data_IF_446186132404
#
_entry.id   IF_446186132404
#
_cell.length_a   1.000
_cell.length_b   1.000
_cell.length_c   1.000
_cell.angle_alpha   90.00
_cell.angle_beta   90.00
_cell.angle_gamma   90.00
#
_symmetry.space_group_name_H-M   'P 1'
#
loop_
_entity.id
_entity.type
_entity.pdbx_description
1 polymer ?
#
# COMPACT_ATOMS: atom_id res chain seq x y z
N UNK A 1 17.66 -5.11 -33.23
CA UNK A 1 18.45 -4.80 -32.50
C UNK A 1 18.19 -4.94 -31.26
N UNK A 2 18.90 -6.08 -30.40
CA UNK A 2 19.04 -6.07 -29.07
C UNK A 2 19.11 -4.69 -27.96
N UNK A 3 17.99 -4.60 -27.22
CA UNK A 3 18.22 -3.29 -26.04
C UNK A 3 19.23 -3.96 -25.60
N UNK A 4 20.19 -2.90 -25.07
CA UNK A 4 21.30 -2.42 -23.89
C UNK A 4 20.40 -2.54 -22.49
N UNK A 5 21.32 -3.14 -21.38
CA UNK A 5 21.16 -2.94 -19.79
C UNK A 5 20.09 -1.45 -20.20
N UNK A 6 21.09 -0.28 -20.09
CA UNK A 6 21.23 0.57 -20.00
C UNK A 6 19.57 1.66 -20.75
N UNK A 7 19.26 1.00 -22.01
CA UNK A 7 17.85 1.30 -22.24
C UNK A 7 16.31 0.90 -21.78
N UNK A 8 17.01 -1.21 -21.20
CA UNK A 8 15.84 -1.58 -20.39
C UNK A 8 15.51 -0.46 -18.97
N UNK A 9 16.70 0.00 -18.37
CA UNK A 9 16.68 0.55 -17.37
C UNK A 9 15.97 1.55 -17.41
N UNK A 10 16.30 2.93 -18.26
CA UNK A 10 15.37 3.68 -18.83
C UNK A 10 14.12 3.79 -18.37
N UNK A 11 13.67 2.87 -19.57
CA UNK A 11 12.94 2.46 -20.09
C UNK A 11 11.57 2.08 -18.79
N UNK A 12 12.11 1.02 -17.93
CA UNK A 12 11.61 0.93 -16.44
C UNK A 12 11.69 2.06 -15.54
N UNK A 13 12.56 3.15 -15.35
CA UNK A 13 12.36 4.52 -15.27
C UNK A 13 11.63 5.12 -15.12
N UNK A 14 11.46 5.41 -16.52
CA UNK A 14 9.95 6.08 -16.99
C UNK A 14 8.84 5.34 -17.12
N UNK A 15 8.85 4.59 -17.11
CA UNK A 15 7.03 3.56 -16.62
C UNK A 15 6.87 4.24 -15.26
N UNK A 16 7.79 4.35 -14.27
CA UNK A 16 7.45 4.44 -12.79
C UNK A 16 7.51 6.10 -13.10
N UNK A 17 7.35 6.78 -14.01
CA UNK A 17 6.39 7.71 -13.99
C UNK A 17 5.23 8.06 -13.59
N UNK A 18 4.73 7.03 -14.45
CA UNK A 18 3.20 6.93 -14.11
C UNK A 18 2.38 7.16 -12.65
N UNK A 19 2.98 6.02 -11.60
CA UNK A 19 2.68 6.23 -10.63
C UNK A 19 2.55 7.63 -9.55
N UNK A 20 3.48 8.73 -10.44
CA UNK A 20 3.22 9.85 -10.15
C UNK A 20 1.65 10.88 -10.58
N UNK A 21 1.25 9.89 -11.67
CA UNK A 21 -0.03 10.67 -12.05
C UNK A 21 -1.25 9.46 -11.63
N UNK A 22 -0.94 8.31 -11.33
CA UNK A 22 -2.18 7.31 -11.01
C UNK A 22 -2.45 8.01 -9.28
N UNK A 23 -3.64 8.24 -9.44
CA UNK A 23 -4.71 8.83 -8.12
C UNK A 23 -5.10 7.69 -7.31
N UNK A 24 -4.94 7.91 -5.99
CA UNK A 24 -5.29 6.85 -5.27
C UNK A 24 -6.87 7.30 -4.76
N UNK A 25 -7.56 6.36 -4.28
CA UNK A 25 -8.70 6.81 -3.30
C UNK A 25 -8.85 7.55 -2.01
N UNK A 26 -7.31 8.35 -1.81
CA UNK A 26 -7.09 9.10 -0.65
C UNK A 26 -6.69 10.42 -0.97
N UNK A 27 -7.24 11.60 0.03
CA UNK A 27 -6.74 13.31 -0.02
C UNK A 27 -5.52 13.50 0.60
N UNK A 28 -5.06 14.38 0.47
CA UNK A 28 -4.21 15.03 1.42
C UNK A 28 -4.80 16.20 2.06
N UNK A 29 -4.39 16.53 2.85
CA UNK A 29 -4.68 17.66 4.05
C UNK A 29 -5.05 18.85 3.20
N UNK A 30 -4.76 19.34 1.45
CA UNK A 30 -4.77 20.51 1.10
C UNK A 30 -5.96 20.24 0.10
N UNK A 31 -6.71 19.30 0.38
CA UNK A 31 -7.65 18.67 -0.75
C UNK A 31 -7.51 18.13 -2.13
N UNK A 32 -6.09 17.61 -2.39
CA UNK A 32 -5.48 17.02 -3.35
C UNK A 32 -5.47 15.61 -3.24
N UNK A 33 -6.00 14.74 -4.22
CA UNK A 33 -6.25 13.48 -4.15
C UNK A 33 -4.25 13.06 -4.18
N UNK A 34 -3.67 12.08 -3.36
CA UNK A 34 -2.88 11.35 -3.16
C UNK A 34 -2.37 10.50 -4.80
N UNK A 35 -1.50 10.43 -4.75
CA UNK A 35 -0.69 9.68 -5.99
C UNK A 35 0.04 8.54 -5.05
N UNK A 36 0.05 7.36 -6.07
CA UNK A 36 0.55 6.23 -6.00
C UNK A 36 2.08 5.87 -5.48
N UNK A 37 3.03 7.32 -6.54
CA UNK A 37 4.11 7.80 -5.89
C UNK A 37 4.32 8.11 -4.37
N UNK A 38 3.79 8.98 -4.03
CA UNK A 38 3.47 9.29 -2.68
C UNK A 38 2.92 8.48 -1.47
N UNK A 39 2.25 8.07 -1.58
CA UNK A 39 1.62 6.67 -0.96
C UNK A 39 3.16 5.62 -0.74
N UNK A 40 3.75 5.38 -1.71
CA UNK A 40 4.84 4.72 -1.44
C UNK A 40 5.97 5.44 -1.08
N UNK A 41 6.30 6.52 -1.25
CA UNK A 41 7.26 7.48 -0.56
C UNK A 41 7.15 7.37 1.19
N UNK A 42 5.71 7.71 1.56
CA UNK A 42 5.58 8.09 2.77
C UNK A 42 5.98 6.58 3.59
N UNK A 43 5.42 5.53 2.99
CA UNK A 43 5.30 4.15 3.85
C UNK A 43 6.82 3.71 3.50
N UNK A 44 7.84 4.13 2.73
CA UNK A 44 9.06 3.56 2.65
C UNK A 44 9.84 4.49 3.69
N UNK A 45 9.25 5.23 4.40
CA UNK A 45 10.22 6.49 5.18
C UNK A 45 9.16 5.96 7.10
N UNK A 46 8.38 5.57 6.63
CA UNK A 46 7.67 5.06 7.89
C UNK A 46 8.03 3.45 8.25
N UNK A 47 8.81 2.87 7.23
CA UNK A 47 9.74 1.49 7.77
C UNK A 47 10.71 1.81 7.87
N UNK A 48 11.45 3.09 7.35
CA UNK A 48 12.53 3.54 7.91
C UNK A 48 12.44 4.00 10.28
N UNK A 49 11.73 4.88 9.93
CA UNK A 49 11.42 4.93 11.32
C UNK A 49 11.16 3.26 12.40
N UNK A 50 9.92 2.58 11.15
CA UNK A 50 9.35 1.58 12.54
C UNK A 50 10.68 0.12 12.89
N UNK A 51 11.47 0.42 11.56
CA UNK A 51 12.01 -1.03 11.73
C UNK A 51 12.77 -1.15 12.82
N UNK A 52 13.49 0.07 13.67
CA UNK A 52 14.21 -0.41 14.57
C UNK A 52 13.41 -0.66 16.14
N UNK A 53 12.34 -0.50 15.86
CA UNK A 53 11.60 -1.45 16.96
C UNK A 53 10.73 -2.58 16.38
N UNK A 54 11.23 -3.14 15.25
CA UNK A 54 10.50 -4.35 15.02
C UNK A 54 11.44 -5.74 14.76
N UNK A 55 11.76 -6.32 16.00
CA UNK A 55 12.87 -7.72 16.22
C UNK A 55 13.36 -8.42 14.70
N UNK A 56 14.21 -8.27 14.24
CA UNK A 56 14.95 -9.08 13.63
C UNK A 56 14.26 -8.60 12.23
N UNK A 57 13.99 -8.04 11.57
CA UNK A 57 13.62 -7.47 10.22
C UNK A 57 14.79 -6.60 9.23
N UNK A 58 15.17 -7.35 8.42
CA UNK A 58 15.66 -7.13 6.95
C UNK A 58 15.37 -5.82 6.62
N UNK A 59 15.70 -4.71 7.22
CA UNK A 59 15.21 -2.92 6.64
C UNK A 59 15.66 -3.12 5.24
N UNK A 60 16.61 -3.78 4.73
CA UNK A 60 16.91 -3.23 3.33
C UNK A 60 15.99 -4.15 2.36
N UNK A 61 15.33 -5.41 2.81
CA UNK A 61 14.30 -6.09 1.91
C UNK A 61 13.22 -5.76 1.76
N UNK A 62 12.77 -4.98 3.48
CA UNK A 62 11.70 -4.37 3.55
C UNK A 62 11.50 -3.04 2.37
N UNK A 63 12.34 -1.94 2.99
CA UNK A 63 12.37 -0.84 2.00
C UNK A 63 12.26 -1.14 0.59
N UNK A 64 13.10 -2.16 -0.03
CA UNK A 64 13.12 -3.06 -1.31
C UNK A 64 11.43 -3.58 -1.94
N UNK A 65 10.98 -4.31 -1.00
CA UNK A 65 9.87 -4.41 -1.01
C UNK A 65 8.64 -3.38 -0.84
N UNK A 66 8.62 -2.45 -0.17
CA UNK A 66 7.60 -1.32 -0.38
C UNK A 66 7.68 -0.35 -1.58
N UNK A 67 9.04 -0.14 -2.27
CA UNK A 67 9.41 0.74 -3.01
C UNK A 67 8.61 0.12 -4.59
N UNK A 68 8.57 -1.40 -4.26
CA UNK A 68 8.21 -2.36 -5.59
C UNK A 68 6.50 -2.42 -5.25
N UNK A 69 6.11 -2.40 -4.47
CA UNK A 69 4.82 -3.72 -4.44
C UNK A 69 3.81 -3.09 -4.77
N UNK A 70 3.35 -1.51 -5.40
CA UNK A 70 2.44 -1.03 -6.19
C UNK A 70 2.82 -0.41 -7.18
N UNK A 71 4.33 -0.58 -7.70
CA UNK A 71 4.69 -0.97 -9.27
C UNK A 71 4.22 -1.28 -10.43
N UNK A 72 3.82 -2.33 -10.00
CA UNK A 72 2.30 -3.17 -11.10
C UNK A 72 1.25 -1.85 -11.63
N UNK A 73 0.85 -1.00 -10.54
CA UNK A 73 -0.04 -0.40 -10.60
C UNK A 73 0.64 0.98 -11.72
N UNK A 74 1.70 1.45 -12.50
CA UNK A 74 2.27 2.12 -13.68
C UNK A 74 1.85 1.63 -14.80
N UNK A 75 0.73 0.54 -14.72
CA UNK A 75 0.28 -0.31 -15.83
C UNK A 75 -1.04 -1.09 -15.77
N UNK A 76 -1.41 -1.60 -14.81
CA UNK A 76 -2.94 -1.80 -14.37
C UNK A 76 -3.74 -0.58 -13.53
N UNK A 77 -2.92 0.39 -13.26
CA UNK A 77 -3.91 1.26 -12.53
C UNK A 77 -3.87 0.85 -10.87
N UNK A 78 -4.05 2.08 -10.32
CA UNK A 78 -4.75 2.06 -8.52
C UNK A 78 -6.77 1.11 -8.86
N UNK A 79 -7.00 0.16 -8.14
CA UNK A 79 -8.44 -0.31 -8.00
C UNK A 79 -8.82 -0.35 -6.72
N UNK A 80 -8.91 0.45 -5.92
CA UNK A 80 -9.66 0.53 -4.47
C UNK A 80 -10.17 -0.37 -4.02
N UNK A 81 -9.61 -0.75 -2.92
CA UNK A 81 -9.70 -2.38 -2.10
C UNK A 81 -11.25 -2.15 -1.67
N UNK A 82 -12.20 -1.51 -1.36
CA UNK A 82 -13.47 -1.71 -1.21
C UNK A 82 -13.87 -1.95 -2.12
N UNK A 83 -13.44 -1.70 -3.78
CA UNK A 83 -14.11 -1.94 -4.60
C UNK A 83 -14.14 -3.95 -5.31
N UNK A 84 -13.38 -4.24 -4.29
CA UNK A 84 -13.03 -5.92 -4.38
C UNK A 84 -13.54 -6.58 -3.26
N UNK A 85 -14.14 -5.39 -2.14
CA UNK A 85 -14.00 -6.38 -1.13
C UNK A 85 -15.33 -7.51 -1.23
N UNK A 86 -16.59 -7.00 -1.94
CA UNK A 86 -17.87 -8.30 -1.68
C UNK A 86 -17.88 -8.88 -3.17
N UNK A 87 -16.98 -8.28 -4.46
CA UNK A 87 -17.23 -9.03 -5.59
C UNK A 87 -15.92 -10.05 -5.97
N UNK A 88 -16.28 -11.32 -5.67
CA UNK A 88 -15.14 -12.36 -6.02
C UNK A 88 -14.30 -11.97 -7.38
N UNK A 89 -15.50 -12.05 -8.34
CA UNK A 89 -14.94 -11.76 -9.27
C UNK A 89 -14.23 -10.36 -10.16
N UNK A 90 -14.54 -9.42 -9.12
CA UNK A 90 -13.51 -8.00 -9.16
C UNK A 90 -11.93 -8.08 -8.56
N UNK A 91 -12.33 -8.60 -7.35
CA UNK A 91 -10.76 -9.23 -6.94
C UNK A 91 -10.14 -10.39 -8.35
N UNK A 92 -10.36 -11.48 -8.66
CA UNK A 92 -9.63 -12.08 -9.18
C UNK A 92 -9.00 -11.42 -10.65
N UNK A 93 -9.64 -10.80 -11.15
CA UNK A 93 -10.10 -9.91 -12.15
C UNK A 93 -8.65 -8.44 -11.93
N UNK A 94 -8.88 -7.90 -10.64
CA UNK A 94 -7.48 -7.56 -9.89
C UNK A 94 -6.01 -8.08 -9.57
N UNK A 95 -6.13 -9.03 -9.48
CA UNK A 95 -5.65 -10.23 -9.49
C UNK A 95 -4.56 -10.71 -10.55
N UNK A 96 -5.15 -11.04 -11.49
CA UNK A 96 -4.80 -11.33 -12.99
C UNK A 96 -4.32 -10.14 -13.52
N UNK A 97 -4.99 -8.62 -13.81
CA UNK A 97 -4.03 -7.78 -14.03
C UNK A 97 -2.93 -6.97 -13.42
N UNK A 98 -2.20 -7.43 -12.29
CA UNK A 98 -1.54 -6.93 -11.59
C UNK A 98 -0.41 -7.79 -11.97
N UNK A 99 -0.79 -9.42 -11.81
CA UNK A 99 -0.09 -10.45 -12.33
C UNK A 99 0.72 -9.95 -13.41
N UNK A 100 -0.17 -9.77 -14.56
CA UNK A 100 0.04 -9.66 -16.16
C UNK A 100 1.25 -8.35 -15.89
N UNK A 101 0.89 -7.08 -15.16
CA UNK A 101 1.43 -6.12 -15.23
C UNK A 101 2.75 -6.53 -14.53
N UNK A 102 3.26 -7.20 -13.55
CA UNK A 102 4.34 -7.92 -13.16
C UNK A 102 4.90 -8.47 -14.47
N UNK A 103 4.53 -9.20 -14.83
CA UNK A 103 5.52 -10.00 -15.95
C UNK A 103 5.98 -9.05 -16.66
N UNK A 104 5.47 -8.45 -17.32
CA UNK A 104 5.26 -7.05 -17.96
C UNK A 104 6.99 -6.24 -17.83
N UNK A 105 6.58 -5.59 -16.17
CA UNK A 105 8.25 -5.00 -15.69
C UNK A 105 8.67 -5.72 -15.31
N UNK A 106 8.94 -7.28 -15.25
CA UNK A 106 9.86 -8.31 -15.24
C UNK A 106 10.69 -8.72 -16.94
N UNK A 107 9.67 -8.44 -17.73
CA UNK A 107 10.26 -8.50 -19.17
C UNK A 107 10.83 -7.22 -19.88
N UNK A 108 10.83 -6.03 -19.31
CA UNK A 108 11.56 -4.74 -19.88
C UNK A 108 12.93 -4.55 -19.33
N UNK A 109 12.85 -4.91 -17.98
CA UNK A 109 14.34 -4.74 -17.24
C UNK A 109 14.96 -5.80 -17.42
N UNK A 110 16.89 -5.78 -17.11
CA UNK A 110 17.69 -6.44 -17.34
C UNK A 110 17.17 -7.59 -16.46
N UNK A 111 17.76 -9.39 -16.92
CA UNK A 111 16.89 -10.64 -16.32
C UNK A 111 17.41 -10.40 -15.09
N UNK A 112 18.08 -10.59 -14.30
CA UNK A 112 18.33 -9.76 -13.36
C UNK A 112 17.91 -9.24 -12.38
N UNK A 113 17.98 -8.66 -13.02
CA UNK A 113 17.06 -7.06 -11.89
C UNK A 113 15.34 -7.63 -11.65
N UNK A 114 15.01 -7.86 -12.77
CA UNK A 114 13.56 -8.25 -13.39
C UNK A 114 13.54 -9.33 -12.92
N UNK A 115 13.66 -10.74 -12.87
CA UNK A 115 13.72 -11.53 -11.86
C UNK A 115 13.67 -11.03 -10.29
N UNK A 116 14.56 -10.35 -9.62
CA UNK A 116 14.50 -9.82 -8.44
C UNK A 116 13.31 -9.27 -7.88
N UNK A 117 12.93 -7.99 -8.69
CA UNK A 117 11.64 -7.02 -8.15
C UNK A 117 10.55 -8.60 -8.33
N UNK A 118 10.11 -8.86 -9.26
CA UNK A 118 9.59 -9.72 -9.53
C UNK A 118 9.06 -11.13 -8.48
N UNK A 119 10.22 -11.77 -7.97
CA UNK A 119 10.15 -12.68 -6.57
C UNK A 119 9.74 -11.59 -5.48
N UNK A 120 10.14 -10.21 -5.18
CA UNK A 120 10.09 -9.24 -4.38
C UNK A 120 8.59 -9.51 -4.17
N UNK A 121 7.74 -8.78 -5.33
CA UNK A 121 6.32 -8.41 -5.75
C UNK A 121 5.63 -9.84 -5.18
N UNK A 122 5.98 -11.03 -5.27
CA UNK A 122 5.23 -12.19 -5.32
C UNK A 122 5.03 -12.43 -3.76
N UNK A 123 6.35 -12.38 -3.18
CA UNK A 123 6.52 -12.46 -1.94
C UNK A 123 5.50 -11.25 -1.17
N UNK A 124 5.94 -9.93 -1.42
CA UNK A 124 4.75 -9.00 -0.83
C UNK A 124 3.26 -9.91 -1.10
N UNK A 125 3.05 -10.28 -2.23
CA UNK A 125 1.68 -10.58 -2.25
C UNK A 125 0.96 -12.23 -1.36
N UNK A 126 2.53 -12.62 -1.50
CA UNK A 126 1.63 -14.16 -0.19
C UNK A 126 1.83 -13.40 1.18
N UNK A 127 2.19 -12.70 1.46
CA UNK A 127 2.27 -12.11 2.86
C UNK A 127 2.43 -13.24 3.60
N UNK A 128 3.59 -14.14 3.56
CA UNK A 128 4.31 -15.24 4.15
C UNK A 128 4.89 -14.40 4.89
N UNK A 129 6.59 -14.02 4.29
CA UNK A 129 7.01 -13.76 5.28
C UNK A 129 7.33 -12.79 6.31
N UNK A 130 8.00 -12.49 7.29
CA UNK A 130 7.83 -11.34 7.88
C UNK A 130 7.99 -9.85 7.90
N UNK A 131 8.88 -9.77 6.62
CA UNK A 131 9.13 -8.87 5.94
C UNK A 131 7.89 -8.42 5.06
N UNK A 132 7.11 -9.25 4.16
CA UNK A 132 5.99 -8.86 3.93
C UNK A 132 4.86 -8.90 4.43
N UNK A 133 4.76 -9.09 5.94
CA UNK A 133 3.43 -9.13 6.63
C UNK A 133 3.80 -7.88 7.32
N UNK A 134 5.20 -7.15 7.60
CA UNK A 134 5.63 -5.68 8.65
C UNK A 134 5.11 -4.74 6.82
N UNK A 135 5.38 -4.99 5.47
CA UNK A 135 5.20 -4.54 4.73
C UNK A 135 3.58 -3.98 4.33
N UNK A 136 2.64 -5.45 4.14
CA UNK A 136 1.37 -5.54 4.32
C UNK A 136 0.73 -4.39 5.60
N UNK A 137 0.96 -4.52 6.61
CA UNK A 137 0.78 -3.62 8.01
C UNK A 137 0.87 -2.47 7.98
N UNK A 138 2.25 -1.76 7.17
CA UNK A 138 2.57 0.06 7.15
C UNK A 138 1.90 0.21 5.83
N UNK A 139 1.41 -0.65 4.66
CA UNK A 139 0.75 0.05 3.45
C UNK A 139 -0.71 0.10 4.29
N UNK A 140 -1.58 -0.55 4.98
CA UNK A 140 -2.68 -0.33 5.50
C UNK A 140 -2.85 0.49 6.72
N UNK A 141 -1.57 0.96 7.49
CA UNK A 141 -1.15 2.12 8.74
C UNK A 141 -1.37 4.10 7.85
N UNK A 142 -0.57 3.21 7.03
CA UNK A 142 -0.22 4.54 5.82
C UNK A 142 -1.61 5.07 5.48
N UNK A 143 -2.05 4.41 4.56
CA UNK A 143 -4.02 4.40 3.92
C UNK A 143 -4.56 5.17 4.88
N UNK A 144 -5.13 4.42 6.56
CA UNK A 144 -5.44 4.91 7.93
C UNK A 144 -5.20 6.62 7.89
N UNK A 145 -3.58 6.89 8.23
CA UNK A 145 -3.25 8.16 8.52
C UNK A 145 -3.52 8.91 7.80
N UNK A 146 -3.69 8.72 6.06
CA UNK A 146 -3.80 9.55 5.15
C UNK A 146 -5.30 10.09 5.29
N UNK A 147 -5.93 8.84 5.52
CA UNK A 147 -7.15 9.59 5.98
C UNK A 147 -7.43 10.35 6.86
N UNK A 148 -6.83 10.11 8.24
CA UNK A 148 -6.88 10.61 9.55
C UNK A 148 -6.16 12.29 9.01
N UNK A 149 -5.78 12.52 8.15
CA UNK A 149 -5.22 13.70 7.95
C UNK A 149 -5.95 14.38 6.75
N UNK A 150 -6.70 14.03 6.14
CA UNK A 150 -7.57 14.33 4.85
C UNK A 150 -9.34 14.98 5.93
N UNK A 151 -9.99 15.53 4.94
CA UNK A 151 -11.22 15.52 5.64
C UNK A 151 -12.20 14.97 5.26
N UNK A 152 -13.03 14.90 6.43
CA UNK A 152 -13.83 13.72 6.58
C UNK A 152 -14.90 13.44 5.32
N UNK A 153 -15.16 14.81 4.89
CA UNK A 153 -15.97 14.48 3.99
C UNK A 153 -15.79 13.74 2.46
N UNK A 154 -13.85 13.47 2.38
CA UNK A 154 -13.67 12.45 1.59
C UNK A 154 -14.03 10.98 1.83
N UNK A 155 -14.08 10.55 2.99
CA UNK A 155 -14.71 9.38 3.42
C UNK A 155 -15.63 8.68 2.57
N UNK A 156 -15.53 7.47 2.23
CA UNK A 156 -16.40 6.98 2.04
C UNK A 156 -17.61 6.04 3.46
N UNK A 157 -18.64 5.49 3.31
CA UNK A 157 -19.61 5.07 4.67
C UNK A 157 -18.70 3.46 5.38
N UNK A 158 -17.81 2.99 4.29
CA UNK A 158 -17.19 2.07 4.40
C UNK A 158 -16.31 2.15 5.01
N UNK A 159 -15.35 3.45 4.82
CA UNK A 159 -14.04 3.68 5.32
C UNK A 159 -14.36 3.48 7.05
N UNK A 160 -15.30 4.06 7.44
CA UNK A 160 -15.63 4.59 9.12
C UNK A 160 -15.47 3.23 9.47
N UNK A 161 -16.02 1.91 8.57
CA UNK A 161 -15.80 0.33 8.99
C UNK A 161 -14.51 0.23 9.26
N UNK A 162 -13.35 0.55 8.01
CA UNK A 162 -12.23 -0.04 8.24
C UNK A 162 -11.29 0.37 9.48
N UNK A 163 -11.62 1.80 9.66
CA UNK A 163 -10.88 2.41 11.12
C UNK A 163 -10.52 1.06 12.00
N UNK A 164 -11.69 0.50 12.32
CA UNK A 164 -11.77 -0.68 13.49
C UNK A 164 -11.33 -1.96 12.73
N UNK A 165 -10.66 -2.41 11.21
CA UNK A 165 -9.84 -3.44 10.70
C UNK A 165 -8.93 -3.91 10.53
N UNK A 166 -8.10 -2.91 11.04
CA UNK A 166 -6.60 -3.33 10.87
C UNK A 166 -5.95 -4.20 11.67
N UNK A 167 -6.81 -4.46 12.87
CA UNK A 167 -5.71 -5.42 14.04
C UNK A 167 -5.40 -6.84 13.04
N UNK A 168 -6.10 -7.37 12.46
CA UNK A 168 -5.91 -8.35 11.26
C UNK A 168 -3.90 -8.12 10.60
N UNK A 169 -4.00 -6.62 10.42
CA UNK A 169 -2.66 -7.00 9.69
C UNK A 169 -1.65 -6.16 10.29
N UNK A 170 -1.81 -6.17 12.02
CA UNK A 170 -0.79 -5.73 12.81
C UNK A 170 -0.40 -7.05 14.01
N UNK A 171 -1.65 -7.46 14.26
CA UNK A 171 -1.55 -8.45 15.31
C UNK A 171 -0.18 -9.50 15.92
N UNK A 172 0.52 -9.73 14.54
CA UNK A 172 1.63 -10.01 14.59
C UNK A 172 2.96 -9.48 15.56
N UNK A 173 2.92 -8.28 15.39
CA UNK A 173 4.03 -7.57 16.45
C UNK A 173 3.31 -6.76 17.30
N UNK A 174 4.46 -6.58 18.42
CA UNK A 174 3.59 -5.46 19.56
C UNK A 174 3.77 -3.84 18.95
N UNK A 175 4.40 -3.64 18.21
CA UNK A 175 4.97 -2.03 18.19
C UNK A 175 3.98 -1.71 16.86
N UNK A 176 3.79 -2.50 16.26
CA UNK A 176 2.64 -2.45 15.16
C UNK A 176 1.26 -2.52 15.78
N UNK A 177 1.26 -2.69 16.56
CA UNK A 177 -0.10 -2.89 16.68
C UNK A 177 -0.52 -1.69 17.68
N UNK A 178 0.84 -1.37 18.63
CA UNK A 178 0.30 -0.39 19.03
C UNK A 178 0.05 1.32 18.40
N UNK A 179 0.68 0.93 17.24
CA UNK A 179 1.42 1.93 16.50
C UNK A 179 -0.65 2.36 15.85
N UNK A 180 -1.22 0.89 15.69
CA UNK A 180 -2.57 0.82 15.33
C UNK A 180 -3.36 1.57 16.08
N UNK A 181 -3.05 1.02 17.47
CA UNK A 181 -4.12 1.58 18.43
C UNK A 181 -4.00 3.22 18.64
N UNK A 182 -3.30 4.22 18.21
CA UNK A 182 -3.02 5.46 17.74
C UNK A 182 -3.60 5.76 16.84
N UNK A 183 -3.43 5.31 15.69
CA UNK A 183 -3.62 5.45 14.08
C UNK A 183 -5.56 5.65 14.35
N UNK A 184 -5.80 4.06 14.64
CA UNK A 184 -7.68 3.78 15.06
C UNK A 184 -8.19 5.07 16.44
N UNK A 185 -7.11 5.52 17.43
CA UNK A 185 -8.19 6.44 17.89
C UNK A 185 -8.29 8.16 17.45
N UNK A 186 -6.99 8.15 16.55
CA UNK A 186 -7.30 9.72 16.03
C UNK A 186 -8.48 9.72 15.14
N UNK A 187 -8.63 8.36 14.05
CA UNK A 187 -9.45 8.11 13.31
C UNK A 187 -10.89 8.34 13.42
N UNK A 188 -10.90 7.68 14.97
CA UNK A 188 -12.30 7.83 15.57
C UNK A 188 -12.58 8.78 16.39
N UNK A 189 -11.80 9.74 16.90
CA UNK A 189 -11.85 11.00 17.40
C UNK A 189 -11.79 12.17 15.90
N UNK A 190 -11.73 12.02 15.08
CA UNK A 190 -12.35 12.48 13.89
C UNK A 190 -13.18 12.31 13.51
N UNK A 191 -13.96 11.17 13.67
CA UNK A 191 -15.35 10.21 13.09
C UNK A 191 -16.42 11.07 14.00
N UNK A 192 -16.10 11.30 15.78
CA UNK A 192 -16.74 11.69 16.79
C UNK A 192 -16.81 13.29 16.24
N UNK A 193 -15.61 14.03 16.28
CA UNK A 193 -15.58 15.33 15.95
C UNK A 193 -16.79 15.96 14.74
N UNK A 194 -17.09 15.15 13.72
CA UNK A 194 -17.87 15.21 12.48
C UNK A 194 -19.23 14.87 12.85
N UNK A 195 -19.21 14.64 14.26
CA UNK A 195 -20.75 13.94 14.19
C UNK A 195 -21.27 12.39 13.92
N UNK A 196 -20.40 11.80 13.73
CA UNK A 196 -20.57 10.37 13.10
C UNK A 196 -20.98 9.63 14.50
N UNK A 197 -21.90 8.38 14.29
CA UNK A 197 -21.82 7.67 15.49
C UNK A 197 -21.40 6.32 15.79
N UNK A 198 -19.80 6.20 16.16
CA UNK A 198 -19.01 5.27 15.80
C UNK A 198 -19.29 4.12 16.71
N UNK A 199 -20.12 4.08 17.31
CA UNK A 199 -20.54 2.76 17.74
C UNK A 199 -21.62 1.64 16.34
N UNK A 200 -21.78 2.42 15.36
CA UNK A 200 -22.39 1.71 14.70
C UNK A 200 -21.13 0.71 13.67
N UNK A 201 -19.94 1.20 13.81
CA UNK A 201 -18.96 0.76 13.20
C UNK A 201 -17.86 -0.20 14.06
N UNK A 202 -18.25 -0.01 15.43
CA UNK A 202 -17.18 -0.89 15.96
C UNK A 202 -17.09 -2.39 16.11
N UNK A 203 -18.63 -2.77 15.85
CA UNK A 203 -19.18 -4.04 16.26
C UNK A 203 -19.62 -4.99 14.88
N UNK A 204 -18.82 -4.46 13.45
CA UNK A 204 -19.31 -5.39 12.51
C UNK A 204 -17.82 -6.03 12.07
#
# INVERSE_FOLDING_TARGET
MFMNDIDKIMNAIKLAQNLKMELRHSWLSNGRQESVAEHTWRMAFMAMLVAPYIKKINQEKLIKMIIIHDLVEAIAGDIPAFNTLHETEAKIQKEQMEFEAALKIKNILPQKIGEEIFNLWLEFEKKETYEAKVANALDKLEVQIQHNEANISTWLEIEYEMVYKMSKHVNFDSFLNQLKDMVEKEGEEKMIESGIKVEKYKNI
#
